data_IF_051313670467
#
_entry.id   IF_051313670467
#
_cell.length_a   1.000
_cell.length_b   1.000
_cell.length_c   1.000
_cell.angle_alpha   90.00
_cell.angle_beta   90.00
_cell.angle_gamma   90.00
#
_symmetry.space_group_name_H-M   'P 1'
#
loop_
_entity.id
_entity.type
_entity.pdbx_description
1 polymer ?
#
# COMPACT_ATOMS: atom_id res chain seq x y z
N UNK A 1 36.86 -13.59 22.38
CA UNK A 1 37.09 -12.59 21.03
C UNK A 1 36.19 -13.00 20.03
N UNK A 2 35.66 -14.41 19.91
CA UNK A 2 35.02 -14.96 18.63
C UNK A 2 33.22 -14.55 18.45
N UNK A 3 32.46 -13.81 19.00
CA UNK A 3 31.12 -13.76 19.80
C UNK A 3 31.05 -12.55 18.90
N UNK A 4 31.90 -11.44 18.66
CA UNK A 4 31.66 -10.33 17.57
C UNK A 4 31.95 -10.09 16.14
N UNK A 5 32.23 -11.02 15.46
CA UNK A 5 32.43 -11.20 13.96
C UNK A 5 30.72 -11.76 13.65
N UNK A 6 30.56 -12.83 14.49
CA UNK A 6 29.44 -13.34 14.05
C UNK A 6 28.32 -12.97 14.00
N UNK A 7 27.94 -12.04 15.13
CA UNK A 7 26.79 -11.17 15.41
C UNK A 7 26.88 -9.79 14.38
N UNK A 8 28.16 -9.48 14.14
CA UNK A 8 28.45 -8.26 12.83
C UNK A 8 27.88 -8.77 11.86
N UNK A 9 28.60 -10.13 11.22
CA UNK A 9 27.96 -10.63 9.85
C UNK A 9 26.34 -10.51 9.85
N UNK A 10 25.80 -11.69 10.93
CA UNK A 10 24.43 -11.45 10.94
C UNK A 10 24.21 -9.98 10.97
N UNK A 11 23.96 -8.92 11.55
CA UNK A 11 24.02 -7.49 11.28
C UNK A 11 23.02 -6.93 9.95
N UNK A 12 24.94 -7.45 9.12
CA UNK A 12 24.62 -7.36 8.04
C UNK A 12 23.98 -7.99 7.06
N UNK A 13 23.83 -8.82 6.99
CA UNK A 13 23.15 -10.09 6.43
C UNK A 13 21.78 -9.42 6.08
N UNK A 14 21.37 -9.56 7.32
CA UNK A 14 19.99 -8.72 7.92
C UNK A 14 20.02 -7.40 6.95
N UNK A 15 20.68 -6.34 6.84
CA UNK A 15 20.52 -5.27 6.43
C UNK A 15 20.68 -5.58 4.81
N UNK A 16 21.22 -6.03 4.30
CA UNK A 16 21.03 -6.34 2.87
C UNK A 16 19.90 -6.76 2.39
N UNK A 17 19.57 -7.58 3.27
CA UNK A 17 18.13 -8.38 2.71
C UNK A 17 16.88 -7.77 3.02
N UNK A 18 16.94 -6.35 3.42
CA UNK A 18 16.18 -5.26 4.53
C UNK A 18 16.66 -4.47 2.85
N UNK A 19 17.19 -3.99 2.13
CA UNK A 19 17.04 -3.51 1.58
C UNK A 19 16.77 -4.00 0.26
N UNK A 20 17.71 -4.97 -0.09
CA UNK A 20 16.91 -5.80 -1.54
C UNK A 20 15.54 -6.38 -1.51
N UNK A 21 15.03 -6.50 -0.28
CA UNK A 21 13.27 -6.33 0.06
C UNK A 21 12.86 -4.92 -0.98
N UNK A 22 12.94 -3.53 0.14
CA UNK A 22 12.49 -2.88 -0.24
C UNK A 22 12.67 -2.66 -1.72
N UNK A 23 13.80 -2.60 -2.13
CA UNK A 23 14.08 -2.49 -3.95
C UNK A 23 13.19 -3.45 -4.77
N UNK A 24 13.47 -4.41 -4.32
CA UNK A 24 11.87 -5.51 -5.02
C UNK A 24 11.05 -5.06 -4.51
N UNK A 25 10.58 -4.45 -3.88
CA UNK A 25 9.15 -4.30 -3.66
C UNK A 25 8.62 -2.90 -4.92
N UNK A 26 9.69 -2.27 -4.80
CA UNK A 26 9.50 -0.74 -6.00
C UNK A 26 8.96 -1.73 -7.04
N UNK A 27 9.64 -2.46 -7.81
CA UNK A 27 10.00 -3.52 -9.04
C UNK A 27 8.58 -4.12 -8.89
N UNK A 28 8.00 -4.43 -8.03
CA UNK A 28 6.85 -5.59 -7.97
C UNK A 28 5.60 -4.67 -8.30
N UNK A 29 5.47 -3.10 -7.33
CA UNK A 29 4.48 -2.50 -7.08
C UNK A 29 4.28 -2.04 -8.91
N UNK A 30 5.38 -1.59 -9.51
CA UNK A 30 5.27 -1.08 -10.55
C UNK A 30 4.50 -1.87 -11.54
N UNK A 31 5.58 -3.01 -11.71
CA UNK A 31 5.21 -4.62 -12.74
C UNK A 31 4.63 -4.76 -12.78
N UNK A 32 3.47 -4.68 -11.33
CA UNK A 32 2.04 -5.29 -11.61
C UNK A 32 1.06 -3.80 -12.24
N UNK A 33 1.11 -3.12 -11.80
CA UNK A 33 0.58 -2.25 -12.25
C UNK A 33 0.69 -1.75 -13.67
N UNK A 34 1.89 -2.15 -14.28
CA UNK A 34 2.11 -2.09 -15.84
C UNK A 34 1.43 -3.05 -16.32
N UNK A 35 1.58 -4.36 -15.84
CA UNK A 35 0.96 -5.93 -16.21
C UNK A 35 -1.08 -5.08 -15.78
N UNK A 36 -1.20 -4.61 -15.19
CA UNK A 36 -2.48 -4.64 -14.93
C UNK A 36 -3.32 -3.21 -15.97
N UNK A 37 -2.63 -2.26 -16.13
CA UNK A 37 -2.78 -1.56 -17.20
C UNK A 37 -2.69 -2.23 -18.50
N UNK A 38 -1.91 -2.73 -18.83
CA UNK A 38 -1.69 -3.33 -20.24
C UNK A 38 -3.06 -4.56 -20.62
N UNK A 39 -3.31 -5.38 -18.93
CA UNK A 39 -4.53 -6.64 -19.53
C UNK A 39 -5.79 -5.71 -19.71
N UNK A 40 -5.75 -4.51 -18.95
CA UNK A 40 -7.41 -4.15 -18.63
C UNK A 40 -7.90 -2.84 -19.58
N UNK A 41 -6.52 -2.54 -20.17
CA UNK A 41 -6.78 -1.71 -21.43
C UNK A 41 -7.87 -0.61 -20.99
N UNK A 42 -7.18 0.58 -20.00
CA UNK A 42 -8.10 1.53 -19.72
C UNK A 42 -8.65 2.56 -21.00
N UNK A 43 -9.96 2.70 -20.85
CA UNK A 43 -10.45 3.59 -22.25
C UNK A 43 -11.18 2.67 -23.23
N UNK A 44 -11.22 1.31 -22.90
CA UNK A 44 -12.30 0.60 -23.96
C UNK A 44 -13.58 0.00 -22.80
N UNK A 45 -13.81 0.55 -21.57
CA UNK A 45 -15.32 0.23 -20.92
C UNK A 45 -15.11 1.17 -19.74
N UNK A 46 -15.94 1.43 -19.08
CA UNK A 46 -15.85 1.52 -17.77
C UNK A 46 -15.43 0.70 -17.33
N UNK A 47 -15.90 -0.30 -17.06
CA UNK A 47 -14.89 -1.76 -15.96
C UNK A 47 -13.85 -1.52 -16.34
N UNK A 48 -13.08 -1.15 -17.72
CA UNK A 48 -11.22 -1.15 -17.60
C UNK A 48 -10.82 -0.08 -16.45
N UNK A 49 -11.78 0.85 -16.62
CA UNK A 49 -10.98 1.87 -15.28
C UNK A 49 -10.93 1.60 -14.11
N UNK A 50 -11.70 0.50 -13.61
CA UNK A 50 -11.52 0.01 -12.39
C UNK A 50 -10.17 -0.34 -11.76
N UNK A 51 -9.96 -1.76 -12.61
CA UNK A 51 -8.68 -2.55 -12.04
C UNK A 51 -7.45 -1.76 -12.47
N UNK A 52 -7.25 -0.85 -13.25
CA UNK A 52 -6.30 0.03 -13.93
C UNK A 52 -6.90 0.91 -12.42
N UNK A 53 -7.31 1.73 -11.82
CA UNK A 53 -7.37 2.54 -10.98
C UNK A 53 -7.30 2.09 -9.57
N UNK A 54 -7.52 0.91 -9.54
CA UNK A 54 -7.59 0.18 -8.27
C UNK A 54 -6.40 -0.09 -8.01
N UNK A 55 -5.59 -0.60 -8.81
CA UNK A 55 -4.05 -1.10 -8.88
C UNK A 55 -3.09 -0.19 -8.80
N UNK A 56 -3.22 1.17 -8.99
CA UNK A 56 -2.60 2.16 -9.65
C UNK A 56 -2.59 3.23 -7.76
N UNK A 57 -3.94 2.92 -7.35
CA UNK A 57 -3.78 3.49 -5.94
C UNK A 57 -3.33 2.68 -4.87
N UNK A 58 -3.41 1.51 -4.75
CA UNK A 58 -3.43 0.65 -3.80
C UNK A 58 -1.68 -0.06 -4.08
N UNK A 59 -1.14 -0.66 -5.29
CA UNK A 59 -0.44 -1.24 -5.69
C UNK A 59 0.64 -0.25 -6.04
N UNK A 60 0.77 1.04 -6.73
CA UNK A 60 1.60 2.02 -6.54
C UNK A 60 1.67 2.82 -5.58
N UNK A 61 0.30 3.35 -6.02
CA UNK A 61 0.38 5.23 -4.81
C UNK A 61 0.93 5.30 -3.53
N UNK A 62 0.04 4.29 -2.77
CA UNK A 62 0.11 3.88 -1.28
C UNK A 62 1.49 3.16 -1.08
N UNK A 63 2.03 2.03 -1.62
CA UNK A 63 3.36 1.40 -1.08
C UNK A 63 4.29 2.64 -1.63
N UNK A 64 4.67 3.60 -2.79
CA UNK A 64 5.32 3.92 -2.68
C UNK A 64 5.43 5.13 -1.91
N UNK A 65 4.00 5.66 -1.30
CA UNK A 65 3.89 6.64 -0.07
C UNK A 65 4.36 6.01 0.95
N UNK A 66 4.65 4.77 1.53
CA UNK A 66 5.09 4.14 2.79
C UNK A 66 6.18 3.92 2.85
N UNK A 67 7.00 3.49 1.72
CA UNK A 67 8.45 3.21 1.11
C UNK A 67 9.22 4.63 1.11
N UNK A 68 8.50 5.64 1.41
CA UNK A 68 9.73 6.87 1.24
C UNK A 68 10.11 6.98 2.59
N UNK A 69 9.73 6.12 3.90
CA UNK A 69 10.09 6.29 5.06
C UNK A 69 10.98 5.30 5.28
N UNK A 70 11.19 4.33 4.54
CA UNK A 70 12.16 3.02 4.68
C UNK A 70 13.26 3.57 5.06
N UNK A 71 14.34 3.07 5.78
CA UNK A 71 15.19 3.43 6.25
C UNK A 71 16.41 2.61 5.15
N UNK A 72 15.88 1.55 4.49
CA UNK A 72 17.18 0.90 3.81
C UNK A 72 16.76 0.90 2.14
N UNK A 73 15.57 1.64 2.04
CA UNK A 73 15.23 1.37 0.45
C UNK A 73 14.15 2.19 -0.08
N UNK A 74 14.18 3.16 0.39
CA UNK A 74 13.91 5.14 0.29
C UNK A 74 14.48 5.27 -0.94
N UNK A 75 13.60 5.36 -2.06
CA UNK A 75 14.23 6.58 -3.44
C UNK A 75 14.38 7.65 -2.65
N UNK A 76 14.41 8.04 -1.60
CA UNK A 76 14.20 9.83 -1.45
C UNK A 76 15.66 9.65 0.05
N UNK A 77 15.94 8.50 0.28
CA UNK A 77 16.75 8.29 1.47
C UNK A 77 17.39 9.47 2.26
N UNK A 78 18.13 10.45 1.01
CA UNK A 78 18.87 11.74 1.43
C UNK A 78 18.21 13.46 1.68
N UNK A 79 16.08 13.23 1.45
CA UNK A 79 15.95 13.88 1.79
C UNK A 79 15.03 14.40 3.37
N UNK A 80 15.22 15.45 3.46
CA UNK A 80 14.19 15.67 4.81
C UNK A 80 13.02 15.22 4.96
N UNK A 81 13.15 14.47 6.51
CA UNK A 81 11.51 14.04 6.69
C UNK A 81 10.08 15.19 6.83
N UNK A 82 10.43 16.42 6.41
CA UNK A 82 9.66 17.40 5.69
C UNK A 82 8.67 17.12 4.43
N UNK A 83 10.49 17.04 3.84
CA UNK A 83 9.77 16.13 2.00
C UNK A 83 9.24 15.25 2.11
N UNK A 84 9.63 14.10 2.52
CA UNK A 84 9.03 13.02 2.68
C UNK A 84 8.01 12.99 2.93
N UNK A 85 7.48 13.65 3.91
CA UNK A 85 5.86 14.20 4.44
C UNK A 85 5.06 14.61 3.52
N UNK A 86 6.08 15.49 2.89
CA UNK A 86 5.23 16.22 1.40
C UNK A 86 5.10 15.31 -0.08
N UNK A 87 5.63 14.71 -0.25
CA UNK A 87 5.51 13.68 -1.00
C UNK A 87 4.40 12.62 -0.51
N UNK A 88 4.38 12.35 0.58
CA UNK A 88 4.20 11.22 0.66
C UNK A 88 2.27 11.85 1.16
N UNK A 89 1.81 12.88 1.31
CA UNK A 89 0.65 13.43 1.16
C UNK A 89 0.31 13.34 -0.30
N UNK A 90 1.21 13.83 -0.97
CA UNK A 90 0.31 13.95 -2.48
C UNK A 90 0.76 12.74 -3.14
N UNK A 91 1.17 11.70 -3.08
CA UNK A 91 0.55 10.03 -3.67
C UNK A 91 -0.40 9.61 -2.91
N UNK A 92 -0.95 9.90 -1.73
CA UNK A 92 -1.78 9.73 -0.83
C UNK A 92 -3.11 10.74 -1.38
N UNK A 93 -3.17 11.74 -1.86
CA UNK A 93 -4.11 12.42 -2.18
C UNK A 93 -4.57 11.93 -3.56
N UNK A 94 -3.39 11.34 -4.64
CA UNK A 94 -3.44 10.86 -6.12
C UNK A 94 -4.59 9.40 -5.49
N UNK A 95 -3.53 8.33 -4.67
CA UNK A 95 -4.45 6.99 -3.87
C UNK A 95 -6.02 6.99 -4.12
N UNK A 96 -6.25 7.87 -3.00
CA UNK A 96 -7.34 8.67 -2.48
C UNK A 96 -8.44 8.89 -4.01
N UNK A 97 -7.74 9.75 -4.80
CA UNK A 97 -8.28 10.04 -6.02
C UNK A 97 -8.71 8.95 -7.12
N UNK A 98 -7.49 8.25 -6.89
CA UNK A 98 -7.95 6.62 -7.68
C UNK A 98 -8.94 5.84 -7.17
N UNK A 99 -8.78 6.14 -6.50
CA UNK A 99 -9.62 4.81 -5.63
C UNK A 99 -11.06 4.75 -5.81
N UNK A 100 -11.52 6.19 -5.43
CA UNK A 100 -12.93 7.06 -5.76
C UNK A 100 -13.52 6.79 -7.03
N UNK A 101 -12.19 7.18 -7.87
CA UNK A 101 -12.83 7.37 -9.27
C UNK A 101 -12.77 5.83 -9.92
N UNK A 102 -12.09 4.67 -9.46
CA UNK A 102 -11.90 3.14 -9.68
C UNK A 102 -13.61 2.56 -9.00
N UNK A 103 -13.55 3.23 -8.01
CA UNK A 103 -15.27 2.76 -7.56
C UNK A 103 -16.01 3.10 -7.97
N UNK A 104 -16.11 4.46 -8.56
CA UNK A 104 -17.26 5.11 -9.14
C UNK A 104 -17.55 4.29 -10.45
N UNK A 105 -16.19 4.68 -11.01
CA UNK A 105 -16.60 3.56 -12.84
C UNK A 105 -16.98 2.55 -12.27
N UNK A 106 -16.80 1.21 -11.43
CA UNK A 106 -17.21 0.17 -11.48
C UNK A 106 -18.67 -0.43 -11.15
N UNK A 107 -19.08 1.01 -9.69
CA UNK A 107 -20.63 1.20 -9.71
C UNK A 107 -21.21 1.63 -10.53
N UNK A 108 -20.74 2.79 -11.88
CA UNK A 108 -21.72 3.55 -12.54
C UNK A 108 -22.08 1.88 -13.61
N UNK A 109 -20.83 1.44 -14.03
CA UNK A 109 -20.47 0.74 -15.08
C UNK A 109 -21.99 -0.98 -14.57
N UNK A 110 -21.67 -0.86 -13.11
CA UNK A 110 -23.07 -2.18 -12.68
C UNK A 110 -24.50 -1.24 -12.40
N UNK A 111 -24.72 0.07 -12.32
CA UNK A 111 -25.71 0.24 -12.72
C UNK A 111 -26.24 0.45 -13.80
N UNK A 112 -25.64 0.94 -14.95
CA UNK A 112 -25.96 0.81 -16.54
C UNK A 112 -26.39 -0.31 -16.64
N UNK A 113 -26.02 -1.49 -16.42
CA UNK A 113 -26.02 -3.03 -16.34
C UNK A 113 -27.25 -3.73 -15.75
N UNK A 114 -27.54 -2.86 -14.94
CA UNK A 114 -28.83 -3.45 -14.16
C UNK A 114 -28.34 -4.75 -12.61
N UNK A 115 -26.93 -4.88 -12.95
CA UNK A 115 -25.87 -5.78 -11.67
C UNK A 115 -26.10 -5.26 -10.20
N UNK A 116 -26.39 -5.71 -9.36
CA UNK A 116 -25.95 -6.02 -7.40
C UNK A 116 -24.69 -5.51 -7.35
N UNK A 117 -25.00 -4.80 -6.20
CA UNK A 117 -23.61 -3.65 -5.96
C UNK A 117 -23.00 -4.87 -4.49
N UNK A 118 -21.58 -4.80 -4.20
CA UNK A 118 -20.99 -5.38 -3.05
C UNK A 118 -21.47 -6.50 -2.79
N UNK A 119 -21.63 -6.87 -3.21
CA UNK A 119 -22.18 -8.81 -3.10
C UNK A 119 -21.32 -10.07 -3.15
N UNK A 120 -20.05 -9.26 -3.16
CA UNK A 120 -18.73 -10.48 -3.41
C UNK A 120 -17.61 -9.74 -2.13
N UNK A 121 -16.95 -10.91 -1.96
CA UNK A 121 -16.17 -10.31 -0.69
C UNK A 121 -14.96 -9.21 -1.36
N UNK A 122 -14.74 -9.08 -2.66
CA UNK A 122 -14.23 -8.58 -2.91
C UNK A 122 -14.80 -6.75 -3.13
N UNK A 123 -16.27 -7.01 -4.05
CA UNK A 123 -16.83 -5.74 -3.39
C UNK A 123 -16.99 -4.93 -2.29
N UNK A 124 -17.22 -6.04 -1.29
CA UNK A 124 -17.59 -5.32 0.03
C UNK A 124 -16.15 -5.01 0.91
N UNK A 125 -14.69 -5.50 0.77
CA UNK A 125 -14.08 -5.04 1.52
C UNK A 125 -13.33 -4.15 0.61
N UNK A 126 -13.39 -3.89 -0.67
CA UNK A 126 -13.39 -2.83 -1.55
C UNK A 126 -13.93 -2.01 -1.29
N UNK A 127 -14.96 -1.92 -0.91
CA UNK A 127 -15.73 -0.41 -0.36
C UNK A 127 -15.37 -0.20 1.13
N UNK A 128 -14.94 -0.84 1.85
CA UNK A 128 -14.54 -0.95 3.15
C UNK A 128 -13.26 -0.02 2.64
N UNK A 129 -12.18 -0.28 2.11
CA UNK A 129 -11.37 -0.09 2.17
C UNK A 129 -11.28 1.27 1.68
N UNK A 130 -12.08 1.38 0.65
CA UNK A 130 -11.53 2.90 0.14
C UNK A 130 -12.61 4.34 0.89
N UNK A 131 -13.09 3.37 1.92
CA UNK A 131 -13.88 4.23 2.69
C UNK A 131 -12.72 4.27 4.02
N UNK A 132 -12.20 3.57 4.37
CA UNK A 132 -11.01 3.66 5.31
C UNK A 132 -9.88 3.94 4.67
N UNK A 133 -9.40 4.05 3.56
CA UNK A 133 -8.35 5.10 3.46
C UNK A 133 -8.64 6.50 2.78
N UNK A 134 -9.95 6.73 2.98
CA UNK A 134 -10.59 8.27 2.99
C UNK A 134 -9.83 8.80 4.14
N UNK A 135 -10.79 8.10 5.39
CA UNK A 135 -11.06 8.43 7.03
C UNK A 135 -9.46 8.26 7.49
N UNK A 136 -8.67 7.46 7.17
CA UNK A 136 -7.37 7.20 7.33
C UNK A 136 -6.47 8.66 6.51
N UNK A 137 -6.65 9.42 5.98
CA UNK A 137 -6.08 10.53 5.19
C UNK A 137 -6.49 11.68 5.97
N UNK A 138 -7.56 12.03 5.99
CA UNK A 138 -8.50 12.60 7.00
C UNK A 138 -7.77 12.83 8.40
N UNK A 139 -7.65 11.45 8.97
CA UNK A 139 -7.67 11.01 10.28
C UNK A 139 -5.61 11.60 10.50
N UNK A 140 -4.80 11.63 9.31
CA UNK A 140 -3.54 12.20 9.52
C UNK A 140 -3.39 13.88 9.34
N UNK A 141 -4.34 14.71 9.08
CA UNK A 141 -4.46 16.28 9.18
C UNK A 141 -4.25 17.05 10.57
N UNK A 142 -4.29 16.66 11.75
CA UNK A 142 -3.59 16.74 13.12
C UNK A 142 -2.35 16.52 13.31
N UNK A 143 -1.27 15.26 12.32
CA UNK A 143 0.01 15.73 12.18
C UNK A 143 0.81 16.51 11.31
N UNK A 144 -0.12 17.40 10.66
CA UNK A 144 0.47 18.64 9.93
C UNK A 144 -0.20 19.84 10.76
N UNK A 145 -1.47 19.82 11.62
CA UNK A 145 -2.10 20.84 12.55
C UNK A 145 -1.97 20.24 13.12
N UNK A 146 -1.11 20.08 14.91
CA UNK A 146 -1.18 19.52 16.03
C UNK A 146 -1.74 20.56 17.07
N UNK A 147 -2.82 21.73 16.61
CA UNK A 147 -3.76 22.20 17.19
C UNK A 147 -5.06 21.76 17.30
N UNK A 148 -5.40 20.84 16.16
CA UNK A 148 -6.30 20.04 15.76
C UNK A 148 -6.41 18.66 16.75
N UNK A 149 -5.41 18.45 17.56
CA UNK A 149 -5.44 17.13 18.45
C UNK A 149 -5.27 17.52 20.04
N UNK A 150 -5.52 18.53 20.71
CA UNK A 150 -4.87 19.19 22.09
C UNK A 150 -5.13 17.80 22.70
N UNK A 151 -3.94 17.52 23.91
CA UNK A 151 -3.98 16.54 24.40
C UNK A 151 -3.16 15.36 24.03
N UNK A 152 -3.12 15.15 22.71
CA UNK A 152 -2.10 14.23 22.46
C UNK A 152 -0.60 14.69 21.61
N UNK A 153 0.66 14.09 22.27
CA UNK A 153 1.58 14.34 21.64
C UNK A 153 1.97 13.90 20.23
N UNK A 154 2.70 14.27 19.46
CA UNK A 154 3.09 14.16 18.27
C UNK A 154 3.41 13.26 17.90
N UNK A 155 4.33 12.44 18.75
CA UNK A 155 5.17 10.66 18.35
C UNK A 155 3.78 9.88 19.10
N UNK A 156 2.61 10.18 19.99
CA UNK A 156 1.57 9.14 20.03
C UNK A 156 0.80 9.23 18.56
N UNK A 157 0.34 10.62 18.06
CA UNK A 157 -0.27 10.58 16.80
C UNK A 157 0.42 9.45 15.58
N UNK A 158 1.27 10.08 15.44
CA UNK A 158 2.66 9.39 14.77
C UNK A 158 2.38 7.47 14.32
N UNK A 159 2.54 7.54 15.61
CA UNK A 159 2.25 5.93 16.33
C UNK A 159 1.11 5.03 15.73
N UNK A 160 -0.06 6.14 16.31
CA UNK A 160 -1.52 5.41 16.17
C UNK A 160 -1.51 5.55 13.97
N UNK A 161 -1.01 6.97 13.51
CA UNK A 161 -1.41 7.19 11.63
C UNK A 161 -0.76 5.49 11.34
N UNK A 162 0.66 5.44 11.93
CA UNK A 162 1.26 4.10 11.26
C UNK A 162 0.58 2.92 11.56
N UNK A 163 -0.08 2.63 12.73
CA UNK A 163 -0.46 1.14 13.06
C UNK A 163 -1.33 1.27 12.40
N UNK A 164 -2.54 2.29 11.75
CA UNK A 164 -3.73 2.61 11.95
C UNK A 164 -3.69 2.43 9.83
N UNK A 165 -2.32 3.12 9.72
CA UNK A 165 -1.78 2.68 8.17
C UNK A 165 -1.36 1.69 7.55
N UNK A 166 -1.32 0.80 8.32
CA UNK A 166 -0.37 -0.43 8.26
C UNK A 166 -1.55 -1.47 8.26
N UNK A 167 -2.80 -1.43 8.46
CA UNK A 167 -3.92 -2.04 8.61
C UNK A 167 -4.87 -1.93 7.55
N UNK A 168 -4.91 -0.48 7.02
CA UNK A 168 -5.08 0.27 5.50
C UNK A 168 -4.66 -0.42 4.50
N UNK A 169 -3.35 -0.38 4.66
CA UNK A 169 -2.66 -1.03 3.83
C UNK A 169 -3.05 -2.15 3.19
N UNK A 170 -2.78 -3.91 4.81
CA UNK A 170 -3.32 -4.98 4.51
C UNK A 170 -4.75 -5.23 3.66
N UNK A 171 -5.39 -4.09 4.36
CA UNK A 171 -6.83 -4.35 3.65
C UNK A 171 -7.10 -3.82 2.17
N UNK A 172 -6.33 -2.71 2.02
CA UNK A 172 -6.07 -2.63 0.32
C UNK A 172 -5.54 -3.64 -0.35
N UNK A 173 -4.03 -4.36 0.45
CA UNK A 173 -3.70 -5.59 -0.19
C UNK A 173 -4.65 -6.85 -0.75
N UNK A 174 -5.12 -7.18 0.48
CA UNK A 174 -6.30 -7.98 0.62
C UNK A 174 -7.53 -8.04 -0.46
N UNK A 175 -8.05 -6.67 -0.64
CA UNK A 175 -8.54 -5.88 -1.89
C UNK A 175 -8.37 -6.31 -3.04
N UNK A 176 -7.03 -6.25 -3.64
CA UNK A 176 -6.37 -6.28 -4.49
C UNK A 176 -6.01 -8.05 -5.03
N UNK A 177 -5.70 -8.88 -4.20
CA UNK A 177 -6.03 -10.09 -4.12
C UNK A 177 -7.01 -10.65 -4.41
N UNK A 178 -8.29 -10.27 -3.76
CA UNK A 178 -9.46 -10.80 -4.03
C UNK A 178 -10.27 -10.52 -5.81
N UNK A 179 -9.66 -9.31 -5.35
CA UNK A 179 -9.69 -8.92 -7.41
C UNK A 179 -9.16 -9.91 -8.61
N UNK A 180 -8.24 -10.31 -8.20
CA UNK A 180 -7.44 -10.75 -8.68
C UNK A 180 -7.51 -12.57 -8.34
N UNK A 181 -8.61 -12.81 -7.61
CA UNK A 181 -9.25 -13.88 -7.75
C UNK A 181 -11.03 -14.04 -8.48
N UNK A 182 -11.13 -12.83 -8.96
CA UNK A 182 -12.46 -12.65 -9.83
C UNK A 182 -12.14 -13.47 -11.31
N UNK A 183 -13.36 -13.43 -11.39
CA UNK A 183 -14.01 -14.42 -12.82
C UNK A 183 -13.19 -13.48 -14.43
N UNK A 184 -13.25 -12.28 -14.28
CA UNK A 184 -12.66 -11.57 -14.81
C UNK A 184 -11.32 -11.68 -15.31
N UNK A 185 -10.56 -11.51 -14.32
CA UNK A 185 -9.14 -11.80 -14.43
C UNK A 185 -8.67 -13.23 -14.38
N UNK A 186 -9.20 -14.01 -13.81
CA UNK A 186 -9.06 -15.46 -13.88
C UNK A 186 -9.12 -16.11 -15.43
N UNK A 187 -10.20 -15.70 -15.97
CA UNK A 187 -10.28 -16.12 -17.43
C UNK A 187 -9.31 -15.03 -18.18
N UNK A 188 -8.53 -13.89 -18.06
CA UNK A 188 -7.51 -13.39 -18.59
C UNK A 188 -6.37 -13.90 -18.55
N UNK A 189 -5.89 -14.58 -17.95
CA UNK A 189 -4.42 -15.12 -17.65
C UNK A 189 -4.45 -16.78 -17.34
N UNK A 190 -3.39 -16.90 -17.51
CA UNK A 190 -2.88 -18.51 -17.17
C UNK A 190 -2.78 -18.60 -15.86
N UNK A 191 -2.34 -19.85 -14.98
CA UNK A 191 -2.17 -20.40 -14.16
C UNK A 191 -0.87 -19.77 -13.39
N UNK A 192 0.16 -20.14 -13.89
CA UNK A 192 1.55 -19.17 -13.87
C UNK A 192 1.55 -17.81 -12.99
N UNK A 193 0.48 -17.07 -14.24
CA UNK A 193 0.63 -15.39 -14.21
C UNK A 193 -0.64 -15.42 -13.31
N UNK A 194 -1.43 -16.03 -12.86
CA UNK A 194 -2.26 -15.76 -11.49
C UNK A 194 -1.15 -15.99 -9.96
N UNK A 195 -0.85 -16.69 -9.74
CA UNK A 195 0.02 -17.03 -9.03
C UNK A 195 0.90 -15.75 -8.40
N UNK A 196 1.78 -15.41 -9.62
CA UNK A 196 2.94 -14.22 -10.03
C UNK A 196 2.59 -13.35 -9.68
N UNK A 197 1.05 -12.89 -9.86
CA UNK A 197 0.58 -11.45 -10.00
C UNK A 197 -0.40 -11.52 -8.25
N UNK A 198 -0.50 -13.05 -7.81
CA UNK A 198 -1.46 -12.75 -6.33
C UNK A 198 -0.17 -12.79 -5.46
N UNK A 199 1.15 -13.26 -5.79
CA UNK A 199 2.32 -13.01 -4.89
C UNK A 199 2.72 -11.55 -4.84
N UNK A 200 2.08 -11.03 -5.62
CA UNK A 200 3.03 -9.59 -5.80
C UNK A 200 2.12 -8.74 -4.37
N UNK A 201 0.67 -8.71 -4.24
CA UNK A 201 0.28 -7.93 -3.19
C UNK A 201 0.82 -8.67 -1.95
N UNK A 202 0.86 -9.62 -1.85
CA UNK A 202 1.22 -10.28 -0.62
C UNK A 202 2.65 -10.06 -0.50
N UNK A 203 3.56 -10.32 -1.16
CA UNK A 203 4.98 -9.70 -0.95
C UNK A 203 5.13 -8.34 -0.14
N UNK A 204 4.43 -7.65 -1.10
CA UNK A 204 4.60 -6.38 -0.64
C UNK A 204 4.04 -5.86 0.48
N UNK A 205 2.74 -6.44 0.87
CA UNK A 205 2.41 -6.06 2.45
C UNK A 205 3.08 -7.06 3.28
N UNK A 206 3.84 -8.17 3.12
CA UNK A 206 5.12 -8.78 4.40
C UNK A 206 5.94 -7.58 4.41
N UNK A 207 7.02 -6.86 3.46
CA UNK A 207 7.59 -6.54 3.44
C UNK A 207 7.21 -4.91 4.02
N UNK A 208 6.22 -4.34 3.73
CA UNK A 208 5.62 -3.24 4.31
C UNK A 208 5.66 -3.77 6.02
N UNK A 209 4.89 -4.39 6.48
CA UNK A 209 4.26 -5.13 7.68
C UNK A 209 5.50 -5.00 8.52
N UNK A 210 6.97 -5.99 7.88
CA UNK A 210 8.15 -5.91 8.58
C UNK A 210 8.86 -4.57 8.67
N UNK A 211 8.58 -3.44 8.27
CA UNK A 211 9.11 -2.19 7.97
C UNK A 211 8.29 -1.49 9.15
N UNK A 212 7.10 -1.48 9.04
CA UNK A 212 6.36 -0.65 9.90
C UNK A 212 6.39 -1.22 11.10
N UNK A 213 6.52 -2.43 11.52
CA UNK A 213 6.95 -3.18 13.01
C UNK A 213 7.93 -2.78 13.32
N UNK A 214 9.07 -3.05 12.48
CA UNK A 214 10.76 -2.71 13.17
C UNK A 214 11.03 -1.55 13.39
N UNK A 215 10.04 -0.29 12.71
CA UNK A 215 10.51 0.82 13.15
C UNK A 215 9.68 1.24 14.59
N UNK A 216 8.69 0.45 15.06
CA UNK A 216 8.13 0.81 16.47
C UNK A 216 8.69 -0.05 17.32
N UNK A 217 9.18 -1.18 16.98
CA UNK A 217 10.02 -2.10 18.14
C UNK A 217 11.36 -1.76 18.53
N UNK A 218 12.26 -1.55 17.54
CA UNK A 218 13.16 -0.87 17.83
C UNK A 218 13.42 0.39 18.85
N UNK A 219 12.44 1.08 18.41
CA UNK A 219 12.29 2.80 19.62
C UNK A 219 12.26 2.17 21.08
N UNK A 220 11.43 1.02 21.17
CA UNK A 220 11.28 0.51 22.31
C UNK A 220 12.39 -0.23 23.10
N UNK A 221 13.11 -0.83 22.33
CA UNK A 221 15.04 -1.16 22.82
C UNK A 221 15.91 -0.03 23.35
N UNK A 222 15.79 1.25 23.25
CA UNK A 222 16.53 2.51 23.18
C UNK A 222 15.86 3.32 24.50
N UNK A 223 14.80 2.86 24.89
CA UNK A 223 14.20 3.31 25.78
C UNK A 223 13.57 2.84 27.33
N UNK A 224 14.22 1.82 27.06
CA UNK A 224 14.30 0.84 28.72
C UNK A 224 15.78 0.52 28.70
#
# INVERSE_FOLDING_TARGET
MVHSKDSESESWVYGCARTASSVCTHFICLGLTVFIVLLSRPGTSLFSWHPFLMTLAFSLFMTEAILLFSPHGSLMKGFPHKTKGRVHWVLQCLCVSCAVLGLAAISYNKHLNGKPHFTSWHGLLGLITVCVVGVQSIAAVPLIYHSLAKGWSLAKLKRYHAASGLVTFLLGSTSLLLGLCSAWFTAAVGDYTWYLSAACPALTALVIMNQVSSAYTAKKRFQS
#
